data_IF_625455650582
#
_entry.id   IF_625455650582
#
_cell.length_a   1.000
_cell.length_b   1.000
_cell.length_c   1.000
_cell.angle_alpha   90.00
_cell.angle_beta   90.00
_cell.angle_gamma   90.00
#
_symmetry.space_group_name_H-M   'P 1'
#
loop_
_entity.id
_entity.type
_entity.pdbx_description
1 polymer ?
#
# COMPACT_ATOMS: atom_id res chain seq x y z
N UNK A 1 24.15 11.05 16.32
CA UNK A 1 25.20 10.49 14.61
C UNK A 1 24.66 9.31 14.70
N UNK A 2 25.17 8.04 15.24
CA UNK A 2 25.31 6.36 14.88
C UNK A 2 24.07 6.15 14.91
N UNK A 3 23.20 6.40 15.33
CA UNK A 3 21.57 5.96 15.52
C UNK A 3 20.80 6.51 14.31
N UNK A 4 20.75 7.62 14.00
CA UNK A 4 20.18 8.19 13.06
C UNK A 4 20.67 7.69 11.21
N UNK A 5 22.38 7.68 11.17
CA UNK A 5 22.55 6.50 10.00
C UNK A 5 21.93 4.81 9.83
N UNK A 6 22.05 4.59 11.32
CA UNK A 6 21.67 2.96 11.55
C UNK A 6 20.10 3.23 11.24
N UNK A 7 19.40 4.22 11.03
CA UNK A 7 17.81 3.95 10.58
C UNK A 7 17.98 4.08 9.03
N UNK A 8 18.59 5.05 8.63
CA UNK A 8 18.87 5.27 7.17
C UNK A 8 19.18 4.55 6.75
N UNK A 9 19.96 3.54 6.70
CA UNK A 9 20.08 2.12 6.35
C UNK A 9 19.32 1.26 5.95
N UNK A 10 18.15 1.39 6.72
CA UNK A 10 17.68 0.35 7.05
C UNK A 10 16.14 0.60 6.15
N UNK A 11 16.10 2.11 5.94
CA UNK A 11 14.98 2.80 5.18
C UNK A 11 15.39 2.77 3.31
N UNK A 12 17.17 2.91 3.31
CA UNK A 12 17.83 2.98 2.36
C UNK A 12 17.61 1.35 1.54
N UNK A 13 17.48 0.27 2.43
CA UNK A 13 17.53 -1.35 2.24
C UNK A 13 16.22 -1.47 1.88
N UNK A 14 15.17 -1.19 2.57
CA UNK A 14 14.12 -1.64 2.31
C UNK A 14 13.52 -0.97 1.07
N UNK A 15 13.78 0.61 0.55
CA UNK A 15 13.66 1.49 -0.58
C UNK A 15 14.50 0.50 -1.76
N UNK A 16 15.32 0.53 -1.59
CA UNK A 16 16.62 -0.76 -2.51
C UNK A 16 15.62 -1.69 -3.17
N UNK A 17 15.46 -2.64 -2.09
CA UNK A 17 14.61 -3.67 -2.27
C UNK A 17 13.51 -3.72 -2.86
N UNK A 18 12.37 -2.68 -2.97
CA UNK A 18 11.16 -2.32 -3.06
C UNK A 18 11.43 -2.01 -4.64
N UNK A 19 12.60 -1.10 -4.86
CA UNK A 19 12.72 -0.65 -6.25
C UNK A 19 13.30 -1.93 -6.73
N UNK A 20 14.13 -2.57 -6.88
CA UNK A 20 14.43 -3.73 -7.50
C UNK A 20 13.45 -5.17 -7.62
N UNK A 21 12.36 -5.07 -6.57
CA UNK A 21 11.56 -6.55 -7.09
C UNK A 21 10.62 -5.26 -7.86
N UNK A 22 10.01 -4.76 -7.68
CA UNK A 22 9.05 -3.22 -9.10
C UNK A 22 9.82 -3.77 -10.46
N UNK A 23 11.47 -3.08 -10.42
CA UNK A 23 11.97 -3.34 -11.83
C UNK A 23 12.02 -4.76 -12.48
N UNK A 24 11.88 -5.60 -11.30
CA UNK A 24 12.34 -7.04 -11.24
C UNK A 24 10.81 -7.48 -12.04
N UNK A 25 9.56 -7.55 -11.41
CA UNK A 25 8.35 -7.23 -11.54
C UNK A 25 7.97 -7.08 -12.72
N UNK A 26 8.27 -5.86 -13.21
CA UNK A 26 7.89 -5.35 -14.42
C UNK A 26 8.87 -6.05 -15.51
N UNK A 27 10.07 -6.37 -15.65
CA UNK A 27 10.86 -7.16 -16.27
C UNK A 27 10.35 -8.66 -16.53
N UNK A 28 9.58 -9.54 -15.90
CA UNK A 28 9.46 -10.74 -16.02
C UNK A 28 7.75 -10.50 -16.31
N UNK A 29 6.84 -9.85 -15.62
CA UNK A 29 5.75 -9.66 -15.41
C UNK A 29 5.33 -9.16 -17.06
N UNK A 30 6.04 -8.50 -17.73
CA UNK A 30 6.00 -8.11 -18.95
C UNK A 30 6.41 -9.35 -20.13
N UNK A 31 7.11 -10.19 -19.63
CA UNK A 31 7.32 -11.25 -20.69
C UNK A 31 5.85 -12.58 -20.69
N UNK A 32 5.42 -12.77 -19.42
CA UNK A 32 4.36 -13.55 -18.80
C UNK A 32 3.19 -13.18 -19.18
N UNK A 33 2.70 -11.83 -18.75
CA UNK A 33 1.47 -11.43 -19.24
C UNK A 33 1.59 -10.95 -20.34
N UNK A 34 0.12 -10.65 -21.06
CA UNK A 34 -0.56 -10.42 -22.27
C UNK A 34 -0.31 -8.74 -21.86
N UNK A 35 0.28 -8.19 -23.59
CA UNK A 35 0.23 -6.78 -23.65
C UNK A 35 -1.18 -5.84 -22.65
N UNK A 36 -1.90 -6.71 -23.30
CA UNK A 36 -3.69 -6.22 -22.46
C UNK A 36 -3.79 -6.17 -20.71
N UNK A 37 -3.11 -6.67 -20.66
CA UNK A 37 -3.50 -7.53 -19.42
C UNK A 37 -2.64 -5.88 -18.03
N UNK A 38 -1.42 -5.68 -19.22
CA UNK A 38 -0.84 -4.46 -18.36
C UNK A 38 -1.52 -2.99 -18.29
N UNK A 39 -2.21 -3.00 -19.91
CA UNK A 39 -2.98 -2.15 -20.06
C UNK A 39 -4.25 -1.89 -18.82
N UNK A 40 -4.59 -2.82 -18.46
CA UNK A 40 -5.82 -2.99 -17.38
C UNK A 40 -5.24 -2.59 -16.07
N UNK A 41 -4.24 -3.03 -15.63
CA UNK A 41 -3.69 -3.18 -14.03
C UNK A 41 -3.15 -1.61 -14.53
N UNK A 42 -2.54 -0.53 -15.49
CA UNK A 42 -2.54 0.46 -15.65
C UNK A 42 -3.91 1.59 -15.39
N UNK A 43 -4.58 1.40 -15.99
CA UNK A 43 -5.76 1.57 -15.49
C UNK A 43 -6.49 1.86 -14.01
N UNK A 44 -6.29 0.41 -13.82
CA UNK A 44 -6.67 0.02 -11.98
C UNK A 44 -5.57 0.89 -11.39
N UNK A 45 -4.66 1.26 -11.44
CA UNK A 45 -3.19 1.78 -11.17
C UNK A 45 -3.56 3.22 -10.67
N UNK A 46 -4.20 4.11 -12.11
CA UNK A 46 -4.36 5.24 -11.75
C UNK A 46 -5.86 5.40 -10.70
N UNK A 47 -6.87 4.74 -10.86
CA UNK A 47 -7.75 4.76 -9.93
C UNK A 47 -7.39 4.28 -8.45
N UNK A 48 -6.52 3.18 -8.15
CA UNK A 48 -5.94 3.18 -6.55
C UNK A 48 -5.27 4.05 -6.32
N UNK A 49 -4.11 4.31 -7.09
CA UNK A 49 -3.23 5.99 -6.57
C UNK A 49 -3.84 7.11 -6.43
N UNK A 50 -5.18 7.63 -6.88
CA UNK A 50 -5.89 8.60 -6.36
C UNK A 50 -6.71 8.09 -5.13
N UNK A 51 -7.30 7.28 -5.17
CA UNK A 51 -7.67 6.51 -3.72
C UNK A 51 -7.10 6.41 -2.10
N UNK A 52 -5.41 6.11 -2.42
CA UNK A 52 -4.46 5.94 -1.54
C UNK A 52 -4.23 7.55 -1.52
N UNK A 53 -4.04 8.95 -2.22
CA UNK A 53 -4.18 10.13 -1.86
C UNK A 53 -4.86 10.73 -0.70
N UNK A 54 -6.42 9.81 -1.32
CA UNK A 54 -7.81 10.24 -0.21
C UNK A 54 -7.49 9.74 1.19
N UNK A 55 -6.91 8.42 0.82
CA UNK A 55 -7.14 7.36 2.34
C UNK A 55 -5.57 8.29 3.25
N UNK A 56 -4.62 8.40 2.81
CA UNK A 56 -3.47 9.05 3.28
C UNK A 56 -3.43 10.37 4.10
N UNK A 57 -4.76 10.25 4.99
CA UNK A 57 -4.90 11.70 5.84
C UNK A 57 -3.65 12.28 6.67
N UNK A 58 -2.35 11.84 6.77
CA UNK A 58 -1.22 12.21 7.34
C UNK A 58 -1.11 11.81 8.88
N UNK A 59 -2.16 10.55 8.95
CA UNK A 59 -3.03 10.41 10.23
C UNK A 59 -1.65 9.69 11.03
N UNK A 60 -0.55 9.25 10.15
CA UNK A 60 0.89 8.59 10.83
C UNK A 60 1.78 9.28 11.30
N UNK A 61 1.79 10.59 10.60
CA UNK A 61 2.48 11.02 10.62
C UNK A 61 2.23 12.01 12.24
N UNK A 62 0.60 12.13 12.11
CA UNK A 62 0.26 12.92 13.89
C UNK A 62 0.46 11.86 14.41
N UNK A 63 0.88 10.85 14.32
CA UNK A 63 1.08 9.65 15.53
C UNK A 63 2.33 9.70 16.25
N UNK A 64 3.39 10.16 14.70
CA UNK A 64 4.78 10.46 14.71
C UNK A 64 5.36 11.17 15.63
N UNK A 65 5.01 12.69 15.41
CA UNK A 65 5.16 13.56 15.79
C UNK A 65 4.14 14.21 16.94
N UNK A 66 3.60 13.73 18.05
CA UNK A 66 2.60 14.15 18.89
C UNK A 66 3.46 13.69 19.98
N UNK A 67 3.52 14.77 20.84
CA UNK A 67 4.27 14.66 22.26
C UNK A 67 4.27 13.35 22.99
N UNK A 68 2.89 12.97 23.38
CA UNK A 68 2.71 11.93 23.96
C UNK A 68 1.10 11.67 23.30
N UNK A 69 1.26 9.91 23.04
CA UNK A 69 0.44 8.99 22.47
C UNK A 69 -0.48 8.14 23.99
N UNK A 70 -1.41 8.37 24.16
CA UNK A 70 -2.31 7.57 25.08
C UNK A 70 -2.92 6.55 24.23
N UNK A 71 -3.14 5.28 24.58
CA UNK A 71 -3.88 4.39 24.51
C UNK A 71 -5.10 5.09 23.62
N UNK A 72 -5.96 5.58 24.22
CA UNK A 72 -7.26 6.63 23.93
C UNK A 72 -6.82 6.60 22.73
N UNK A 73 -5.94 7.77 22.52
CA UNK A 73 -5.77 8.23 21.07
C UNK A 73 -5.22 7.37 19.91
N UNK A 74 -4.45 6.41 20.25
CA UNK A 74 -3.99 5.46 19.12
C UNK A 74 -5.09 4.61 18.62
N UNK A 75 -6.01 3.82 19.56
CA UNK A 75 -7.32 3.05 19.47
C UNK A 75 -8.41 4.38 18.57
N UNK A 76 -8.48 5.54 18.89
CA UNK A 76 -9.12 6.35 17.80
C UNK A 76 -8.90 6.60 16.37
N UNK A 77 -7.45 7.13 16.21
CA UNK A 77 -6.40 6.95 15.43
C UNK A 77 -7.05 5.37 14.06
N UNK A 78 -6.63 4.61 14.73
CA UNK A 78 -6.48 3.19 14.55
C UNK A 78 -7.99 3.18 13.84
N UNK A 79 -9.28 3.34 14.47
CA UNK A 79 -10.60 2.73 14.05
C UNK A 79 -10.95 3.98 13.10
N UNK A 80 -10.40 5.32 13.20
CA UNK A 80 -10.93 6.31 12.32
C UNK A 80 -10.00 6.25 10.82
N UNK A 81 -8.52 5.41 11.28
CA UNK A 81 -8.24 5.03 9.51
C UNK A 81 -8.96 3.70 8.87
N UNK A 82 -9.59 2.80 10.01
CA UNK A 82 -10.24 1.63 9.46
C UNK A 82 -11.20 1.92 8.87
N UNK A 83 -11.82 3.01 8.87
CA UNK A 83 -13.41 3.65 9.08
C UNK A 83 -13.44 4.31 7.74
N UNK A 84 -12.21 4.95 7.83
CA UNK A 84 -11.80 5.77 6.39
C UNK A 84 -11.12 4.79 5.15
N UNK A 85 -10.49 3.76 5.55
CA UNK A 85 -10.07 2.43 4.54
C UNK A 85 -11.48 2.00 3.70
N UNK A 86 -12.45 1.59 5.04
CA UNK A 86 -13.42 1.27 4.48
C UNK A 86 -14.47 1.63 3.67
N UNK A 87 -14.41 3.16 3.78
CA UNK A 87 -15.30 4.10 2.81
C UNK A 87 -14.96 4.08 1.89
N UNK A 88 -13.02 4.40 1.47
CA UNK A 88 -12.61 4.50 0.31
C UNK A 88 -12.99 3.23 -0.80
N UNK A 89 -12.72 2.07 0.49
CA UNK A 89 -12.76 0.61 -0.35
C UNK A 89 -14.04 0.42 -1.22
N UNK A 90 -15.26 0.85 -0.86
CA UNK A 90 -16.85 0.63 -1.08
C UNK A 90 -16.86 1.71 -2.05
N UNK A 91 -16.31 3.09 -1.77
CA UNK A 91 -16.13 4.20 -3.14
C UNK A 91 -15.15 3.43 -4.41
N UNK A 92 -14.58 2.58 -4.02
CA UNK A 92 -13.40 2.14 -5.27
C UNK A 92 -14.55 0.89 -5.79
N UNK A 93 -15.05 0.21 -5.10
CA UNK A 93 -16.00 -1.14 -5.45
C UNK A 93 -17.10 -0.20 -5.75
N UNK A 94 -17.90 0.42 -5.36
CA UNK A 94 -19.25 1.11 -6.07
C UNK A 94 -18.74 1.62 -7.60
N UNK A 95 -17.43 2.40 -8.00
CA UNK A 95 -17.36 3.25 -8.92
C UNK A 95 -16.51 1.88 -9.85
N UNK A 96 -16.30 1.25 -9.50
CA UNK A 96 -15.32 -0.27 -10.24
C UNK A 96 -16.49 0.30 -11.58
N UNK A 97 -18.31 -0.50 -11.73
CA UNK A 97 -18.23 -0.93 -13.10
C UNK A 97 -18.77 0.29 -13.65
N UNK A 98 -19.09 1.61 -13.06
CA UNK A 98 -19.04 2.95 -14.05
C UNK A 98 -17.43 3.15 -14.41
N UNK A 99 -17.00 3.25 -14.03
CA UNK A 99 -14.91 3.13 -14.45
C UNK A 99 -14.92 1.97 -15.71
N UNK A 100 -15.57 0.88 -15.63
CA UNK A 100 -15.08 -0.11 -16.38
C UNK A 100 -15.76 0.66 -17.86
N UNK A 101 -17.02 1.10 -17.79
CA UNK A 101 -17.49 1.52 -19.03
C UNK A 101 -17.35 2.59 -19.51
N UNK A 102 -16.58 3.71 -18.76
CA UNK A 102 -15.98 4.67 -18.83
C UNK A 102 -14.49 4.55 -19.87
N UNK A 103 -13.84 3.57 -19.23
CA UNK A 103 -13.13 3.18 -20.09
C UNK A 103 -13.02 1.91 -20.76
N UNK A 104 -13.97 1.72 -21.46
CA UNK A 104 -14.57 0.48 -22.57
C UNK A 104 -13.96 -0.86 -22.46
N UNK A 105 -13.26 -1.14 -20.68
CA UNK A 105 -13.15 -2.35 -20.69
C UNK A 105 -13.57 -3.26 -19.42
N UNK A 106 -14.35 -4.02 -19.88
CA UNK A 106 -14.91 -4.85 -18.78
C UNK A 106 -14.71 -5.49 -17.32
N UNK A 107 -12.94 -5.95 -17.95
CA UNK A 107 -12.22 -6.64 -17.04
C UNK A 107 -11.49 -5.87 -15.84
N UNK A 108 -12.35 -4.59 -16.00
CA UNK A 108 -11.70 -3.56 -15.07
C UNK A 108 -12.60 -3.69 -13.82
N UNK A 109 -13.72 -4.12 -13.89
CA UNK A 109 -15.01 -4.17 -13.18
C UNK A 109 -13.96 -4.79 -11.29
N UNK A 110 -13.90 -6.21 -12.21
CA UNK A 110 -13.31 -7.43 -11.46
C UNK A 110 -12.04 -6.57 -10.52
N UNK A 111 -11.17 -6.32 -11.54
CA UNK A 111 -9.97 -6.12 -11.06
C UNK A 111 -9.63 -4.97 -9.86
N UNK A 112 -10.80 -3.76 -9.87
CA UNK A 112 -11.14 -2.84 -8.98
C UNK A 112 -11.62 -3.15 -7.84
N UNK A 113 -12.89 -3.94 -8.39
CA UNK A 113 -12.89 -4.91 -6.79
C UNK A 113 -12.02 -5.58 -6.05
N UNK A 114 -11.88 -6.34 -6.19
CA UNK A 114 -10.11 -6.87 -5.83
C UNK A 114 -9.47 -5.63 -5.21
N UNK A 115 -8.51 -5.12 -6.06
CA UNK A 115 -7.73 -3.81 -5.27
C UNK A 115 -8.13 -3.13 -4.23
N UNK A 116 -9.81 -3.27 -4.52
CA UNK A 116 -10.40 -2.19 -3.37
C UNK A 116 -10.08 -2.75 -1.97
N UNK A 117 -10.03 -4.11 -1.99
CA UNK A 117 -9.99 -5.00 -0.25
C UNK A 117 -8.49 -4.11 0.40
N UNK A 118 -7.65 -3.76 -0.50
CA UNK A 118 -5.84 -3.42 -0.07
C UNK A 118 -6.58 -2.12 0.81
N UNK A 119 -7.31 -1.13 0.85
CA UNK A 119 -7.32 -0.11 1.37
C UNK A 119 -7.96 0.00 3.05
N UNK A 120 -8.55 -0.96 3.39
CA UNK A 120 -9.14 -1.52 4.64
C UNK A 120 -8.31 -2.05 5.56
N UNK A 121 -7.76 -3.56 4.81
CA UNK A 121 -6.25 -4.23 4.79
C UNK A 121 -5.15 -3.23 5.56
N UNK A 122 -4.87 -2.30 4.37
CA UNK A 122 -3.72 -1.53 4.76
C UNK A 122 -4.29 -0.33 5.87
N UNK A 123 -5.15 -0.65 5.94
CA UNK A 123 -5.74 0.62 7.25
C UNK A 123 -5.22 0.23 8.57
N UNK A 124 -5.65 -0.98 8.91
CA UNK A 124 -5.07 -1.95 9.98
C UNK A 124 -3.55 -1.60 10.30
N UNK A 125 -2.49 -1.85 9.51
CA UNK A 125 -1.31 -1.46 9.51
C UNK A 125 -0.71 -0.11 10.14
N UNK A 126 -1.66 1.08 9.63
CA UNK A 126 -1.05 2.24 9.99
C UNK A 126 -0.74 2.89 11.31
N UNK A 127 -1.38 2.83 11.88
CA UNK A 127 -1.06 3.10 13.48
C UNK A 127 -0.27 2.41 14.39
N UNK A 128 0.41 0.75 13.54
CA UNK A 128 1.10 0.17 14.26
C UNK A 128 2.51 0.41 13.79
N UNK A 129 2.57 0.68 12.46
CA UNK A 129 4.22 1.35 11.75
C UNK A 129 4.33 2.70 12.27
N UNK A 130 3.43 3.33 12.33
CA UNK A 130 3.42 4.45 12.98
C UNK A 130 4.31 4.82 14.34
N UNK A 131 3.25 3.74 15.56
CA UNK A 131 4.54 3.69 16.47
C UNK A 131 5.65 2.86 16.29
N UNK A 132 5.82 2.02 15.59
CA UNK A 132 7.21 1.47 15.37
C UNK A 132 8.17 2.46 15.06
N UNK A 133 7.55 2.97 14.35
CA UNK A 133 8.40 4.59 13.61
C UNK A 133 9.00 5.42 14.81
N UNK A 134 8.08 5.76 15.56
CA UNK A 134 7.98 6.72 16.63
C UNK A 134 9.02 6.25 17.31
N UNK A 135 9.15 4.99 18.00
CA UNK A 135 10.13 4.16 18.92
C UNK A 135 11.31 3.92 18.14
N UNK A 136 11.66 4.35 16.99
CA UNK A 136 13.43 4.22 15.78
C UNK A 136 13.31 2.84 15.75
N UNK A 137 12.18 1.85 15.66
CA UNK A 137 12.29 0.42 15.44
C UNK A 137 12.16 0.12 13.65
N UNK A 138 12.79 1.23 13.11
CA UNK A 138 13.44 1.39 11.96
C UNK A 138 13.11 -0.21 10.95
N UNK A 139 14.60 -0.78 11.53
CA UNK A 139 14.70 -2.21 11.26
C UNK A 139 13.62 -3.22 11.22
N UNK A 140 12.55 -3.27 12.09
CA UNK A 140 11.42 -4.02 12.36
C UNK A 140 10.37 -3.61 11.11
N UNK A 141 10.59 -2.58 10.60
CA UNK A 141 9.51 -2.05 9.34
C UNK A 141 10.21 -2.13 8.45
N UNK A 142 11.24 -1.88 7.98
CA UNK A 142 11.84 -2.38 6.74
C UNK A 142 12.18 -4.17 6.75
N UNK A 143 12.11 -5.02 7.79
CA UNK A 143 12.58 -6.30 7.69
C UNK A 143 11.05 -7.03 7.28
N UNK A 144 9.96 -6.46 7.59
CA UNK A 144 8.42 -6.55 7.19
C UNK A 144 7.81 -5.75 5.80
N UNK A 145 8.78 -4.97 5.41
CA UNK A 145 7.96 -4.50 4.06
C UNK A 145 9.12 -5.53 3.36
N UNK A 146 10.58 -5.69 3.17
CA UNK A 146 10.86 -6.02 2.43
C UNK A 146 10.20 -7.83 1.86
N UNK A 147 9.99 -8.36 3.53
CA UNK A 147 9.60 -9.47 3.65
C UNK A 147 7.78 -9.59 2.40
N UNK A 148 6.76 -8.58 2.64
CA UNK A 148 6.44 -8.54 2.17
C UNK A 148 6.10 -8.27 0.87
N UNK A 149 7.34 -7.22 0.22
CA UNK A 149 7.23 -6.94 -1.23
C UNK A 149 7.87 -8.28 -1.93
N UNK A 150 8.50 -9.34 -1.39
CA UNK A 150 9.48 -9.98 -1.97
C UNK A 150 8.54 -11.08 -1.82
N UNK A 151 7.93 -11.78 -1.01
CA UNK A 151 6.58 -12.53 -1.28
C UNK A 151 5.46 -12.31 -1.96
N UNK A 152 4.85 -10.44 -2.04
CA UNK A 152 4.31 -10.59 -2.82
C UNK A 152 4.58 -10.25 -4.47
N UNK A 153 5.85 -10.33 -4.55
CA UNK A 153 6.34 -10.40 -6.07
C UNK A 153 6.95 -12.34 -6.41
N UNK A 154 7.33 -13.12 -5.75
CA UNK A 154 7.10 -14.24 -6.13
C UNK A 154 5.64 -14.92 -6.19
N UNK A 155 4.67 -14.23 -5.28
CA UNK A 155 2.95 -14.66 -5.57
C UNK A 155 2.84 -14.55 -6.50
N UNK A 156 3.12 -13.57 -7.28
CA UNK A 156 2.48 -12.99 -9.00
C UNK A 156 3.29 -13.21 -9.88
N UNK A 157 4.30 -13.93 -9.70
CA UNK A 157 5.47 -14.37 -10.44
C UNK A 157 5.03 -16.06 -10.96
N UNK A 158 4.59 -16.64 -9.81
CA UNK A 158 4.05 -18.08 -9.74
C UNK A 158 2.52 -18.26 -10.12
N UNK A 159 1.51 -17.22 -9.61
CA UNK A 159 -0.05 -16.82 -10.73
C UNK A 159 0.12 -16.39 -11.83
N UNK A 160 1.09 -15.63 -12.28
CA UNK A 160 1.09 -15.15 -13.81
C UNK A 160 1.68 -15.91 -15.16
#
# INVERSE_FOLDING_TARGET
MSMAIANARWVLLSQGVRVLCQLAGMAFLARLMPPEAYGLMAMAGVVTNFAYLLRDMGTGAAIIQSPQVSPLLASTVHWTNVALGLAVGAVVAAAAWPMAAAFHEPELAGVLCLLAFIFPLSALGVVRQALLERDSRFARVAKVEMAATVVGLAAALVLA
#
